data_IF_174201296319
#
_entry.id   IF_174201296319
#
_cell.length_a   1.000
_cell.length_b   1.000
_cell.length_c   1.000
_cell.angle_alpha   90.00
_cell.angle_beta   90.00
_cell.angle_gamma   90.00
#
_symmetry.space_group_name_H-M   'P 1'
#
loop_
_entity.id
_entity.type
_entity.pdbx_description
1 polymer ?
#
# COMPACT_ATOMS: atom_id res chain seq x y z
N UNK A 1 5.32 -18.73 13.66
CA UNK A 1 5.69 -18.43 12.06
C UNK A 1 5.79 -16.83 11.50
N UNK A 2 7.08 -16.62 11.40
CA UNK A 2 6.76 -15.14 10.64
C UNK A 2 7.13 -15.40 9.12
N UNK A 3 5.93 -14.42 9.16
CA UNK A 3 5.50 -14.40 7.67
C UNK A 3 6.69 -13.92 6.37
N UNK A 4 8.18 -14.47 6.17
CA UNK A 4 9.21 -13.78 5.66
C UNK A 4 8.58 -13.94 3.57
N UNK A 5 8.26 -12.36 3.47
CA UNK A 5 7.88 -12.39 2.14
C UNK A 5 9.30 -11.83 1.62
N UNK A 6 9.69 -11.62 0.19
CA UNK A 6 10.73 -11.34 -0.34
C UNK A 6 10.25 -10.30 -1.86
N UNK A 7 10.65 -9.30 -1.88
CA UNK A 7 10.15 -8.64 -3.37
C UNK A 7 11.38 -8.38 -4.11
N UNK A 8 11.58 -8.21 -5.22
CA UNK A 8 12.85 -7.70 -6.15
C UNK A 8 12.82 -6.63 -5.85
N UNK A 9 13.59 -5.71 -6.14
CA UNK A 9 14.39 -4.54 -5.92
C UNK A 9 14.19 -4.06 -7.30
N UNK A 10 13.49 -3.09 -7.98
CA UNK A 10 13.33 -2.68 -9.01
C UNK A 10 14.62 -1.58 -9.68
N UNK A 11 15.46 -1.45 -8.75
CA UNK A 11 17.15 -0.68 -9.19
C UNK A 11 17.81 -1.62 -9.35
N UNK A 12 18.07 -2.83 -8.51
CA UNK A 12 19.41 -3.52 -8.71
C UNK A 12 18.84 -5.09 -8.88
N UNK A 13 17.60 -5.28 -8.81
CA UNK A 13 17.20 -6.28 -8.78
C UNK A 13 17.00 -7.48 -7.70
N UNK A 14 18.28 -6.80 -6.88
CA UNK A 14 18.30 -8.00 -5.11
C UNK A 14 16.91 -7.97 -4.64
N UNK A 15 16.81 -9.19 -3.85
CA UNK A 15 15.84 -9.66 -3.18
C UNK A 15 16.04 -8.80 -1.95
N UNK A 16 14.87 -8.57 -1.68
CA UNK A 16 15.13 -7.12 -0.26
C UNK A 16 13.72 -8.24 0.59
N UNK A 17 14.25 -8.93 1.82
CA UNK A 17 13.93 -9.63 2.55
C UNK A 17 12.59 -8.53 3.40
N UNK A 18 11.36 -8.59 3.79
CA UNK A 18 10.16 -7.62 4.02
C UNK A 18 9.81 -8.76 5.17
N UNK A 19 10.18 -8.31 6.09
CA UNK A 19 9.66 -8.23 7.80
C UNK A 19 8.76 -7.59 8.05
N UNK A 20 7.63 -8.23 8.05
CA UNK A 20 5.99 -7.72 8.80
C UNK A 20 6.77 -7.17 9.58
N UNK A 21 7.34 -7.03 11.08
CA UNK A 21 7.45 -6.42 11.86
C UNK A 21 8.08 -5.49 11.70
N UNK A 22 8.94 -5.27 11.31
CA UNK A 22 9.86 -3.81 10.20
C UNK A 22 8.89 -2.99 9.66
N UNK A 23 8.12 -3.42 8.51
CA UNK A 23 7.00 -2.72 7.95
C UNK A 23 6.01 -1.93 9.11
N UNK A 24 5.55 -3.28 10.22
CA UNK A 24 4.40 -2.38 11.35
C UNK A 24 5.07 -1.29 11.92
N UNK A 25 6.63 -1.50 12.62
CA UNK A 25 7.32 -0.55 13.42
C UNK A 25 7.65 0.86 12.57
N UNK A 26 8.38 0.61 11.37
CA UNK A 26 8.98 1.46 10.42
C UNK A 26 7.92 2.34 9.23
N UNK A 27 7.01 0.90 8.55
CA UNK A 27 6.42 1.50 7.30
C UNK A 27 7.23 1.68 6.46
N UNK A 28 8.24 1.34 6.25
CA UNK A 28 9.44 1.46 5.45
C UNK A 28 10.20 0.33 5.13
N UNK A 29 10.87 -0.45 4.22
CA UNK A 29 11.76 -1.25 4.15
C UNK A 29 12.80 -0.88 3.26
N UNK A 30 14.66 -0.66 3.34
CA UNK A 30 15.56 -0.12 2.80
C UNK A 30 16.59 -1.61 2.15
N UNK A 31 16.33 -1.24 0.97
CA UNK A 31 17.09 -2.53 0.24
C UNK A 31 18.35 -2.38 0.35
N UNK A 32 19.37 -3.28 0.84
CA UNK A 32 20.63 -3.24 1.68
C UNK A 32 21.53 -3.19 0.54
N UNK A 33 21.34 -3.57 -0.89
CA UNK A 33 22.60 -3.20 -2.04
C UNK A 33 22.79 -1.97 -2.31
N UNK A 34 21.36 -1.35 -2.92
CA UNK A 34 21.51 -0.11 -3.62
C UNK A 34 20.67 1.15 -2.16
N UNK A 35 20.23 0.50 -0.90
CA UNK A 35 20.35 1.58 -0.29
C UNK A 35 18.36 2.34 -0.98
N UNK A 36 17.41 2.07 -1.66
CA UNK A 36 16.59 2.10 -1.86
C UNK A 36 15.19 2.19 -0.67
N UNK A 37 14.52 2.77 -0.78
CA UNK A 37 13.81 3.17 0.45
C UNK A 37 11.97 2.63 -0.15
N UNK A 38 11.52 1.63 -0.11
CA UNK A 38 10.66 1.17 -0.45
C UNK A 38 9.60 1.64 1.15
N UNK A 39 8.06 2.63 1.05
CA UNK A 39 7.73 2.60 1.69
C UNK A 39 5.95 2.42 1.56
N UNK A 40 5.47 1.49 2.24
CA UNK A 40 3.91 1.45 1.92
C UNK A 40 3.28 2.63 1.99
N UNK A 41 2.53 2.80 1.07
CA UNK A 41 2.18 4.04 0.43
C UNK A 41 0.88 3.72 0.48
N UNK A 42 0.02 3.99 2.11
CA UNK A 42 -1.63 3.37 2.05
C UNK A 42 -2.19 4.95 1.56
N UNK A 43 -2.26 4.84 0.09
CA UNK A 43 -2.90 5.48 -0.87
C UNK A 43 -3.72 5.11 -1.10
N UNK A 44 -4.57 3.67 -0.55
CA UNK A 44 -5.63 2.97 -0.98
C UNK A 44 -6.82 4.51 -0.03
N UNK A 45 -6.79 5.18 0.71
CA UNK A 45 -7.51 6.28 1.11
C UNK A 45 -8.68 6.86 0.50
N UNK A 46 -8.09 7.27 -0.95
CA UNK A 46 -8.65 8.60 -1.25
C UNK A 46 -9.39 7.46 -2.71
N UNK A 47 -9.11 6.61 -3.26
CA UNK A 47 -9.84 5.68 -4.21
C UNK A 47 -11.42 5.29 -3.16
N UNK A 48 -11.07 5.07 -1.98
CA UNK A 48 -12.52 4.39 -1.07
C UNK A 48 -13.71 5.64 -1.11
N UNK A 49 -13.02 6.73 -0.50
CA UNK A 49 -13.49 8.08 -0.38
C UNK A 49 -14.50 8.18 -1.70
N UNK A 50 -13.70 8.70 -3.00
CA UNK A 50 -14.56 8.65 -4.18
C UNK A 50 -15.58 8.08 -4.45
N UNK A 51 -14.79 6.83 -4.19
CA UNK A 51 -16.31 5.73 -4.54
C UNK A 51 -17.71 5.89 -3.87
N UNK A 52 -16.91 5.97 -2.43
CA UNK A 52 -18.20 6.00 -1.57
C UNK A 52 -19.13 7.30 -1.57
N UNK A 53 -18.67 8.60 -2.11
CA UNK A 53 -19.65 9.97 -2.74
C UNK A 53 -20.17 9.07 -3.47
N UNK A 54 -19.17 9.10 -4.78
CA UNK A 54 -20.02 8.99 -5.61
C UNK A 54 -21.80 8.20 -5.54
N UNK A 55 -21.12 7.21 -5.00
CA UNK A 55 -22.66 5.65 -4.53
C UNK A 55 -23.93 6.89 -3.89
N UNK A 56 -23.21 7.45 -2.80
CA UNK A 56 -24.07 8.20 -2.32
C UNK A 56 -25.16 9.32 -2.82
N UNK A 57 -24.07 9.82 -3.90
CA UNK A 57 -24.80 10.79 -4.99
C UNK A 57 -25.68 10.35 -6.15
N UNK A 58 -25.98 9.02 -6.66
CA UNK A 58 -26.46 8.01 -7.08
C UNK A 58 -27.75 7.74 -6.30
N UNK A 59 -27.36 7.08 -5.19
CA UNK A 59 -28.86 6.59 -4.00
C UNK A 59 -29.88 8.09 -3.70
N UNK A 60 -29.33 9.10 -3.87
CA UNK A 60 -30.37 10.31 -3.85
C UNK A 60 -31.01 10.91 -4.75
N UNK A 61 -31.00 10.30 -6.51
CA UNK A 61 -31.27 10.88 -7.43
C UNK A 61 -32.34 9.99 -7.71
N UNK A 62 -32.40 8.14 -6.91
CA UNK A 62 -33.30 7.84 -7.17
C UNK A 62 -34.48 7.80 -6.13
N UNK A 63 -34.50 8.24 -5.05
CA UNK A 63 -35.41 9.10 -4.32
C UNK A 63 -36.19 9.80 -4.50
N UNK A 64 -36.28 10.81 -5.73
CA UNK A 64 -36.56 11.89 -6.58
C UNK A 64 -36.99 11.72 -7.80
N UNK A 65 -37.77 10.56 -7.82
CA UNK A 65 -38.03 10.26 -9.22
C UNK A 65 -39.55 9.33 -9.21
#
# INVERSE_FOLDING_TARGET
MATTASIPCPECNTPIPIDLKTLMEKGSATCPHCQLTLQVNNNSKGLIQETFQKFEDLKNLKDKM
#
